data_IF_245598341103
#
_entry.id   IF_245598341103
#
_cell.length_a   1.000
_cell.length_b   1.000
_cell.length_c   1.000
_cell.angle_alpha   90.00
_cell.angle_beta   90.00
_cell.angle_gamma   90.00
#
_symmetry.space_group_name_H-M   'P 1'
#
loop_
_entity.id
_entity.type
_entity.pdbx_description
1 polymer ?
#
# COMPACT_ATOMS: atom_id res chain seq x y z
N UNK A 1 5.26 24.45 -36.86
CA UNK A 1 4.79 25.19 -35.74
C UNK A 1 3.85 24.65 -35.39
N UNK A 2 4.47 24.68 -33.76
CA UNK A 2 4.16 24.31 -32.96
C UNK A 2 3.29 25.58 -31.95
N UNK A 3 1.52 25.16 -32.41
CA UNK A 3 0.43 25.78 -31.37
C UNK A 3 0.96 26.22 -29.75
N UNK A 4 1.35 27.01 -29.61
CA UNK A 4 1.51 27.39 -28.14
C UNK A 4 0.32 27.45 -27.62
N UNK A 5 -0.51 26.53 -26.82
CA UNK A 5 -1.36 26.82 -25.61
C UNK A 5 -0.72 27.64 -25.37
N UNK A 6 -1.65 29.09 -25.30
CA UNK A 6 -1.63 30.18 -24.48
C UNK A 6 -1.70 29.85 -22.79
N UNK A 7 -0.78 29.88 -21.97
CA UNK A 7 -1.04 29.62 -20.51
C UNK A 7 -2.15 29.97 -20.32
N UNK A 8 -3.06 29.48 -19.08
CA UNK A 8 -4.36 29.76 -18.32
C UNK A 8 -3.85 30.92 -17.64
N UNK A 9 -2.88 30.58 -16.75
CA UNK A 9 -2.19 31.28 -15.49
C UNK A 9 -1.13 32.43 -16.49
N UNK A 10 -1.49 33.81 -16.27
CA UNK A 10 -0.22 34.45 -16.59
C UNK A 10 0.14 35.31 -14.91
N UNK A 11 1.50 34.94 -14.19
CA UNK A 11 1.75 35.32 -13.32
C UNK A 11 2.74 36.39 -13.43
N UNK A 12 3.48 37.31 -14.59
CA UNK A 12 3.87 38.68 -14.32
C UNK A 12 3.66 39.52 -13.57
N UNK A 13 2.41 39.53 -13.34
CA UNK A 13 1.55 40.86 -12.72
C UNK A 13 0.76 40.08 -11.14
N UNK A 14 1.28 38.81 -10.88
CA UNK A 14 0.14 38.43 -9.69
C UNK A 14 1.34 38.74 -8.39
N UNK A 15 0.24 39.36 -7.25
CA UNK A 15 0.81 39.82 -5.80
C UNK A 15 0.38 37.92 -5.31
N UNK A 16 1.49 38.00 -4.71
CA UNK A 16 1.70 36.63 -3.86
C UNK A 16 1.97 36.53 -2.31
N UNK A 17 2.10 35.50 -1.90
CA UNK A 17 2.37 35.73 -0.20
C UNK A 17 3.04 34.67 -0.25
N UNK A 18 4.64 34.39 0.03
CA UNK A 18 5.06 33.02 0.12
C UNK A 18 4.85 32.38 1.39
N UNK A 19 4.67 31.03 1.24
CA UNK A 19 4.23 30.47 2.57
C UNK A 19 5.68 29.70 3.00
N UNK A 20 5.94 29.77 4.17
CA UNK A 20 7.10 28.92 4.32
C UNK A 20 7.39 27.78 4.16
N UNK A 21 8.25 27.20 3.81
CA UNK A 21 8.37 25.94 3.14
C UNK A 21 10.45 25.42 3.43
N UNK A 22 10.74 23.82 3.93
CA UNK A 22 11.69 23.50 4.08
C UNK A 22 11.71 22.73 2.97
N UNK A 23 13.56 23.02 1.86
CA UNK A 23 13.69 22.31 1.15
C UNK A 23 14.13 22.80 0.39
N UNK A 24 14.14 22.38 -0.90
CA UNK A 24 14.85 23.04 -2.23
C UNK A 24 13.27 23.86 -2.88
N UNK A 25 12.27 24.12 -2.59
CA UNK A 25 11.01 24.48 -3.19
C UNK A 25 10.62 25.94 -2.59
N UNK A 26 10.05 26.91 -3.20
CA UNK A 26 9.25 27.99 -2.66
C UNK A 26 8.15 27.68 -3.02
N UNK A 27 7.24 28.33 -2.06
CA UNK A 27 5.53 28.02 -2.33
C UNK A 27 4.78 29.42 -2.18
N UNK A 28 4.10 29.69 -3.37
CA UNK A 28 4.04 30.91 -3.61
C UNK A 28 2.35 31.15 -3.69
N UNK A 29 1.97 31.67 -2.33
CA UNK A 29 0.14 31.36 -2.44
C UNK A 29 -0.22 32.78 -3.29
N UNK A 30 -1.31 32.47 -3.92
CA UNK A 30 -1.86 33.71 -5.03
C UNK A 30 -3.17 33.42 -5.09
N UNK A 31 -3.82 34.41 -5.85
CA UNK A 31 -5.01 34.48 -6.31
C UNK A 31 -5.66 35.29 -7.92
N UNK A 32 -6.59 34.32 -8.22
CA UNK A 32 -6.94 34.81 -10.00
C UNK A 32 -8.30 34.44 -9.54
N UNK A 33 -9.45 35.54 -9.84
CA UNK A 33 -10.73 35.84 -10.11
C UNK A 33 -11.23 35.03 -9.12
N UNK A 34 -11.18 35.11 -7.56
CA UNK A 34 -11.13 34.66 -6.44
C UNK A 34 -11.27 33.13 -5.82
N UNK A 35 -10.12 32.61 -6.79
CA UNK A 35 -9.43 31.72 -6.66
C UNK A 35 -7.64 31.09 -5.81
N UNK A 36 -8.10 30.80 -5.31
CA UNK A 36 -6.52 31.14 -4.42
C UNK A 36 -5.74 29.23 -5.09
N UNK A 37 -4.64 29.97 -5.80
CA UNK A 37 -3.42 28.88 -6.02
C UNK A 37 -2.09 28.70 -5.04
N UNK A 38 -1.46 27.73 -5.69
CA UNK A 38 0.06 28.32 -5.34
C UNK A 38 0.86 27.81 -6.35
N UNK A 39 1.92 28.36 -6.61
CA UNK A 39 3.13 28.31 -7.66
C UNK A 39 4.37 27.77 -6.63
N UNK A 40 4.54 26.70 -6.98
CA UNK A 40 5.62 25.62 -6.30
C UNK A 40 6.62 25.67 -7.39
N UNK A 41 7.85 26.83 -6.82
CA UNK A 41 8.94 26.91 -7.70
C UNK A 41 10.27 26.64 -7.27
N UNK A 42 11.36 26.83 -7.38
CA UNK A 42 12.65 26.21 -6.87
C UNK A 42 12.99 27.56 -5.96
N UNK A 43 13.75 27.64 -4.91
CA UNK A 43 15.00 28.76 -4.67
C UNK A 43 15.78 29.15 -5.20
N UNK A 44 16.10 29.93 -5.05
CA UNK A 44 16.97 30.85 -5.88
C UNK A 44 18.27 29.81 -6.09
N UNK A 45 18.71 29.36 -5.47
CA UNK A 45 20.18 28.26 -5.30
C UNK A 45 19.80 27.17 -5.76
N UNK A 46 18.71 27.35 -6.28
CA UNK A 46 18.46 26.11 -7.07
C UNK A 46 17.64 25.93 -8.68
N UNK A 47 17.63 27.14 -8.87
CA UNK A 47 17.28 28.00 -10.11
C UNK A 47 17.76 27.94 -11.44
N UNK A 48 19.15 27.98 -11.44
CA UNK A 48 19.89 27.84 -12.72
C UNK A 48 20.84 25.96 -12.17
N UNK A 49 20.29 24.67 -11.46
CA UNK A 49 20.59 23.57 -11.49
C UNK A 49 19.78 22.73 -12.42
N UNK A 50 19.76 22.23 -13.46
CA UNK A 50 19.11 21.89 -14.58
C UNK A 50 18.63 20.53 -14.23
N UNK A 51 19.34 19.68 -12.78
CA UNK A 51 18.18 18.92 -12.33
C UNK A 51 17.85 18.96 -11.54
N UNK A 52 17.65 19.61 -10.93
CA UNK A 52 16.39 20.15 -9.96
C UNK A 52 15.10 20.99 -10.57
N UNK A 53 15.41 21.85 -11.81
CA UNK A 53 14.89 22.40 -12.88
C UNK A 53 13.72 20.69 -13.73
N UNK A 54 14.91 19.85 -13.97
CA UNK A 54 13.96 18.77 -14.26
C UNK A 54 13.38 17.96 -13.60
N UNK A 55 13.88 18.09 -12.14
CA UNK A 55 12.84 17.31 -10.98
C UNK A 55 11.63 18.15 -11.17
N UNK A 56 11.24 19.37 -10.87
CA UNK A 56 9.89 19.65 -11.02
C UNK A 56 8.70 19.72 -11.73
N UNK A 57 9.95 19.15 -13.29
CA UNK A 57 9.01 18.72 -14.71
C UNK A 57 8.53 16.94 -13.93
N UNK A 58 9.59 16.47 -13.94
CA UNK A 58 9.22 14.59 -13.37
C UNK A 58 7.63 14.92 -12.78
N UNK A 59 7.80 15.45 -11.32
CA UNK A 59 6.72 15.44 -10.83
C UNK A 59 5.28 16.00 -11.24
N UNK A 60 5.62 16.72 -11.85
CA UNK A 60 4.15 17.54 -12.49
C UNK A 60 3.95 16.49 -13.77
N UNK A 61 4.50 16.11 -14.22
CA UNK A 61 4.16 14.84 -15.55
C UNK A 61 3.54 12.92 -14.45
N UNK A 62 4.28 13.57 -13.12
CA UNK A 62 3.76 12.38 -12.23
C UNK A 62 2.35 12.77 -11.61
N UNK A 63 2.15 13.38 -11.21
CA UNK A 63 0.87 13.61 -10.58
C UNK A 63 -0.04 14.97 -11.57
N UNK A 64 -0.30 15.06 -11.94
CA UNK A 64 -0.81 15.86 -13.15
C UNK A 64 -1.80 15.04 -13.78
N UNK A 65 -1.14 13.53 -14.01
CA UNK A 65 -2.09 12.56 -14.18
C UNK A 65 -2.65 12.06 -13.48
N UNK A 66 -2.39 11.89 -12.40
CA UNK A 66 -3.02 11.31 -11.18
C UNK A 66 -4.83 12.12 -10.47
N UNK A 67 -5.75 12.04 -11.27
CA UNK A 67 -7.32 12.15 -10.73
C UNK A 67 -7.36 11.66 -9.49
N UNK A 68 -6.80 12.01 -8.32
CA UNK A 68 -6.92 11.61 -6.82
C UNK A 68 -7.85 12.63 -5.86
N UNK A 69 -9.22 12.46 -5.46
CA UNK A 69 -9.54 13.58 -4.78
C UNK A 69 -8.53 13.78 -3.42
N UNK A 70 -7.67 12.62 -3.14
CA UNK A 70 -6.34 12.74 -2.19
C UNK A 70 -5.30 13.44 -2.27
N UNK A 71 -4.96 14.05 -3.52
CA UNK A 71 -3.91 14.98 -4.10
C UNK A 71 -4.34 16.31 -4.77
N UNK A 72 -3.35 17.11 -4.42
CA UNK A 72 -3.73 18.64 -5.04
C UNK A 72 -4.17 18.33 -6.46
N UNK A 73 -4.84 19.27 -7.23
CA UNK A 73 -4.64 19.49 -8.48
C UNK A 73 -3.61 20.15 -9.14
N UNK A 74 -2.98 19.69 -10.05
CA UNK A 74 -1.88 20.08 -10.84
C UNK A 74 -2.38 20.97 -12.29
N UNK A 75 -2.74 22.14 -11.88
CA UNK A 75 -2.94 22.57 -13.48
C UNK A 75 -2.37 22.83 -14.68
N UNK A 76 -1.02 23.17 -14.14
CA UNK A 76 -0.25 23.60 -15.09
C UNK A 76 1.10 23.88 -14.98
N UNK A 77 2.43 23.60 -15.81
CA UNK A 77 3.51 23.83 -15.39
C UNK A 77 3.78 24.81 -16.52
N UNK A 78 4.72 25.76 -16.06
CA UNK A 78 5.33 27.23 -16.38
C UNK A 78 6.12 27.50 -16.39
N UNK A 79 7.01 28.16 -17.59
CA UNK A 79 8.14 28.82 -17.31
C UNK A 79 7.72 30.48 -17.30
N UNK A 80 7.78 30.99 -15.87
CA UNK A 80 7.88 32.26 -15.53
C UNK A 80 9.00 33.02 -15.62
N UNK A 81 8.90 34.45 -15.82
CA UNK A 81 10.13 35.01 -15.64
C UNK A 81 10.81 35.73 -15.02
N UNK A 82 10.29 35.37 -13.98
CA UNK A 82 10.89 36.12 -12.49
C UNK A 82 10.82 34.99 -11.33
N UNK A 83 10.36 34.24 -11.81
CA UNK A 83 10.21 32.78 -10.61
C UNK A 83 10.79 32.05 -11.06
N UNK A 84 10.99 31.75 -12.39
CA UNK A 84 11.35 30.42 -13.49
C UNK A 84 10.55 29.33 -13.41
N UNK A 85 11.11 28.23 -13.68
CA UNK A 85 9.80 27.17 -13.83
C UNK A 85 8.91 27.28 -12.63
N UNK A 86 7.57 26.96 -12.76
CA UNK A 86 6.44 26.84 -11.69
C UNK A 86 5.37 26.01 -12.28
N UNK A 87 5.17 25.02 -10.78
CA UNK A 87 3.71 24.28 -10.97
C UNK A 87 2.81 25.00 -10.34
N UNK A 88 1.75 24.91 -11.15
CA UNK A 88 0.51 25.94 -11.01
C UNK A 88 -0.53 24.66 -9.98
N UNK A 89 -0.67 24.83 -8.95
CA UNK A 89 -0.94 23.56 -8.06
C UNK A 89 -2.04 24.13 -7.41
N UNK A 90 -3.45 23.43 -6.89
CA UNK A 90 -4.56 23.73 -5.93
C UNK A 90 -4.11 24.45 -5.18
N UNK A 91 -4.48 25.70 -4.22
CA UNK A 91 -4.44 25.69 -2.67
C UNK A 91 -5.26 24.97 -1.61
N UNK A 92 -4.86 24.31 -1.12
CA UNK A 92 -5.63 23.53 0.25
C UNK A 92 -5.89 24.31 1.76
N UNK A 93 -6.87 24.85 1.47
CA UNK A 93 -7.30 25.34 2.90
C UNK A 93 -7.30 24.44 3.94
N UNK A 94 -5.82 24.46 4.91
CA UNK A 94 -6.09 22.79 6.31
C UNK A 94 -5.04 23.30 7.03
N UNK A 95 -4.79 22.29 7.59
CA UNK A 95 -3.78 22.29 8.33
C UNK A 95 -3.08 21.25 8.56
N UNK A 96 -1.63 20.83 8.83
CA UNK A 96 -0.86 19.49 9.22
C UNK A 96 -1.21 18.70 9.78
N UNK A 97 -1.17 17.20 9.52
CA UNK A 97 -1.97 16.68 10.73
C UNK A 97 -1.17 16.77 12.21
N UNK A 98 -0.07 17.04 12.24
CA UNK A 98 0.67 17.68 13.03
C UNK A 98 -0.24 18.26 14.15
N UNK A 99 -0.58 19.67 13.54
CA UNK A 99 -1.33 20.60 13.80
C UNK A 99 -2.43 19.95 14.11
N UNK A 100 -3.24 19.38 13.47
CA UNK A 100 -4.47 18.31 13.97
C UNK A 100 -4.48 17.73 14.82
N UNK A 101 -3.35 17.19 15.33
CA UNK A 101 -2.80 16.24 16.49
C UNK A 101 -2.49 17.11 17.93
N UNK A 102 -2.16 18.15 17.66
CA UNK A 102 -2.45 19.21 18.95
C UNK A 102 -3.67 19.19 19.47
N UNK A 103 -4.81 19.13 18.44
CA UNK A 103 -6.22 19.45 19.37
C UNK A 103 -6.72 18.62 19.62
N UNK A 104 -7.71 19.02 20.47
CA UNK A 104 -8.60 17.29 20.96
C UNK A 104 -9.34 17.09 19.63
N UNK A 105 -9.47 15.66 19.87
CA UNK A 105 -9.73 14.65 18.65
C UNK A 105 -10.77 13.23 19.42
N UNK A 106 -11.46 12.99 19.00
CA UNK A 106 -12.27 11.09 19.70
C UNK A 106 -11.46 10.75 18.72
N UNK A 107 -11.29 9.29 19.32
CA UNK A 107 -10.68 8.45 18.75
C UNK A 107 -11.44 7.97 17.46
N UNK A 108 -12.17 7.96 17.19
CA UNK A 108 -13.45 7.63 15.92
C UNK A 108 -13.17 8.95 14.98
N UNK A 109 -12.67 10.06 15.25
CA UNK A 109 -12.27 11.14 14.75
C UNK A 109 -10.62 11.04 13.75
N UNK A 110 -9.76 10.21 14.69
CA UNK A 110 -8.69 10.33 14.19
C UNK A 110 -8.46 8.79 13.71
N UNK A 111 -9.16 7.61 14.24
CA UNK A 111 -9.27 6.38 13.07
C UNK A 111 -10.14 7.16 11.80
N UNK A 112 -10.77 7.52 11.50
CA UNK A 112 -11.35 8.60 10.21
C UNK A 112 -10.24 8.95 9.44
N UNK A 113 -9.58 9.53 9.90
CA UNK A 113 -8.07 10.58 9.14
C UNK A 113 -7.35 8.89 8.70
N UNK A 114 -6.96 8.44 9.97
CA UNK A 114 -6.16 6.91 9.65
C UNK A 114 -6.89 6.52 8.53
N UNK A 115 -7.64 5.86 8.24
CA UNK A 115 -8.33 5.46 7.70
C UNK A 115 -8.15 5.88 6.04
N UNK A 116 -8.29 7.46 5.86
CA UNK A 116 -8.70 8.37 5.02
C UNK A 116 -7.18 8.05 4.49
N UNK A 117 -6.36 8.02 5.29
CA UNK A 117 -4.66 8.21 4.77
C UNK A 117 -4.33 7.00 4.70
N UNK A 118 -4.71 5.66 4.58
CA UNK A 118 -4.66 4.64 3.88
C UNK A 118 -5.11 4.38 2.64
N UNK A 119 -6.60 5.31 2.59
CA UNK A 119 -7.35 5.09 1.03
C UNK A 119 -6.66 5.93 0.12
N UNK A 120 -5.79 6.86 0.90
CA UNK A 120 -4.97 8.18 -0.01
C UNK A 120 -3.69 7.38 -0.57
N UNK A 121 -3.45 6.66 -0.01
CA UNK A 121 -1.63 5.44 -0.26
C UNK A 121 -2.70 4.89 -1.15
N UNK A 122 -3.67 3.78 -1.03
CA UNK A 122 -4.08 3.10 -1.80
C UNK A 122 -4.54 3.80 -3.25
N UNK A 123 -4.88 4.88 -3.03
CA UNK A 123 -5.06 5.64 -4.82
C UNK A 123 -3.71 5.66 -5.46
N UNK A 124 -2.77 6.15 -5.10
CA UNK A 124 -1.78 6.35 -5.54
C UNK A 124 -0.47 4.62 -5.88
N UNK A 125 -1.12 4.09 -5.07
CA UNK A 125 -0.13 2.23 -5.19
C UNK A 125 -0.63 1.78 -6.36
N UNK A 126 -1.96 2.14 -6.41
CA UNK A 126 -3.01 1.28 -7.63
C UNK A 126 -2.68 1.80 -8.89
N UNK A 127 -1.80 2.57 -8.68
CA UNK A 127 -0.99 3.06 -10.42
C UNK A 127 0.31 2.77 -10.02
N UNK A 128 0.42 2.00 -9.61
CA UNK A 128 2.22 1.53 -9.52
C UNK A 128 3.25 3.28 -9.17
N UNK A 129 2.35 3.67 -8.29
CA UNK A 129 3.63 4.92 -8.06
C UNK A 129 3.89 4.80 -6.16
N UNK A 130 4.40 5.56 -5.95
CA UNK A 130 5.06 5.18 -4.70
C UNK A 130 5.33 6.64 -4.18
N UNK A 131 4.77 7.05 -3.11
CA UNK A 131 4.74 8.62 -2.96
C UNK A 131 6.43 9.38 -2.10
N UNK A 132 7.05 8.03 -1.24
CA UNK A 132 8.48 8.44 -1.30
C UNK A 132 8.49 9.32 -0.57
N UNK A 133 8.13 10.66 -0.08
CA UNK A 133 7.59 11.36 0.80
C UNK A 133 6.73 11.63 2.29
N UNK A 134 6.10 10.76 2.15
CA UNK A 134 5.14 10.64 3.05
C UNK A 134 5.47 10.96 5.04
N UNK A 135 5.45 12.31 5.53
CA UNK A 135 5.26 12.61 6.70
C UNK A 135 4.35 13.55 7.26
N UNK A 136 4.65 13.85 8.16
CA UNK A 136 3.25 14.60 8.66
C UNK A 136 3.40 16.25 7.87
N UNK A 137 4.46 16.91 8.27
CA UNK A 137 4.53 17.78 7.03
C UNK A 137 3.55 17.76 5.61
N UNK A 138 3.85 17.06 4.78
CA UNK A 138 2.79 16.00 3.88
C UNK A 138 1.93 15.47 4.08
N UNK A 139 1.10 15.74 5.23
CA UNK A 139 -0.44 15.39 5.06
C UNK A 139 -0.83 16.57 5.55
N UNK A 140 -1.65 17.08 4.91
CA UNK A 140 -2.58 18.34 4.81
C UNK A 140 -4.14 17.55 5.65
N UNK A 141 -4.55 17.73 6.59
CA UNK A 141 -6.41 18.00 6.96
C UNK A 141 -6.76 19.18 6.26
N UNK A 142 -7.96 18.96 5.98
CA UNK A 142 -8.75 20.05 5.03
C UNK A 142 -9.86 21.07 6.19
N UNK A 143 -9.77 22.38 6.19
CA UNK A 143 -10.52 22.51 6.98
C UNK A 143 -11.90 22.29 7.32
N UNK A 144 -12.61 21.64 5.75
CA UNK A 144 -14.44 21.21 5.80
C UNK A 144 -14.14 20.19 5.55
N UNK A 145 -14.59 19.08 6.48
CA UNK A 145 -14.99 17.61 6.17
C UNK A 145 -13.62 17.12 7.11
N UNK A 146 -12.57 17.77 7.66
CA UNK A 146 -11.16 17.09 7.92
C UNK A 146 -10.99 16.16 6.59
N UNK A 147 -10.37 16.24 5.95
CA UNK A 147 -10.53 15.21 4.66
C UNK A 147 -8.94 15.25 4.32
N UNK A 148 -7.97 13.86 4.06
CA UNK A 148 -6.79 14.10 4.03
C UNK A 148 -6.42 13.99 2.56
N UNK A 149 -5.53 15.07 2.91
CA UNK A 149 -4.51 15.51 1.35
C UNK A 149 -2.91 15.49 1.51
N UNK A 150 -2.48 14.27 0.59
CA UNK A 150 -1.30 14.14 0.40
C UNK A 150 -0.37 15.18 -0.23
N UNK A 151 0.63 16.04 -0.01
CA UNK A 151 1.14 16.73 -0.86
C UNK A 151 2.98 16.40 -0.84
N UNK A 152 3.66 16.68 -2.15
CA UNK A 152 5.25 16.51 -2.24
C UNK A 152 5.31 14.79 -2.62
N UNK A 153 4.33 14.37 -3.53
CA UNK A 153 4.64 13.33 -4.01
C UNK A 153 6.03 13.37 -5.14
N UNK A 154 7.57 12.37 -4.21
CA UNK A 154 8.74 12.55 -5.07
C UNK A 154 8.57 11.49 -6.04
N UNK A 155 8.88 12.01 -7.10
CA UNK A 155 9.34 11.17 -8.33
C UNK A 155 10.48 10.30 -8.02
N UNK A 156 10.49 9.05 -8.68
CA UNK A 156 12.00 8.37 -8.83
C UNK A 156 12.90 8.87 -9.42
N UNK A 157 12.85 10.12 -10.23
CA UNK A 157 14.07 10.80 -10.46
C UNK A 157 14.61 11.66 -9.76
N UNK A 158 14.27 12.04 -8.24
CA UNK A 158 14.84 12.42 -7.26
C UNK A 158 15.77 12.03 -6.53
N UNK A 159 15.17 10.40 -5.98
CA UNK A 159 16.17 9.46 -5.70
C UNK A 159 18.16 9.32 -6.70
N UNK A 160 17.21 9.15 -7.98
CA UNK A 160 18.67 9.14 -9.52
C UNK A 160 19.92 10.36 -9.04
N UNK A 161 18.90 11.56 -8.61
CA UNK A 161 19.88 12.96 -7.98
C UNK A 161 20.27 12.76 -6.93
N UNK A 162 20.23 12.05 -6.08
CA UNK A 162 19.85 12.24 -4.59
C UNK A 162 19.19 13.42 -4.18
N UNK A 163 18.25 13.86 -4.70
CA UNK A 163 17.75 15.27 -4.50
C UNK A 163 17.47 15.01 -2.38
N UNK A 164 18.23 16.32 -2.14
CA UNK A 164 17.76 16.38 -0.34
C UNK A 164 16.49 16.10 0.42
N UNK A 165 16.55 15.10 1.24
CA UNK A 165 15.36 15.33 2.08
C UNK A 165 15.24 16.55 3.03
N UNK A 166 14.03 17.04 3.18
CA UNK A 166 14.11 17.81 4.69
C UNK A 166 14.00 16.85 5.85
N UNK A 167 13.60 15.73 5.80
CA UNK A 167 13.73 15.34 7.54
C UNK A 167 13.78 13.35 6.89
N UNK A 168 14.35 12.77 7.62
CA UNK A 168 14.90 11.59 7.27
C UNK A 168 14.22 10.92 8.39
N UNK A 169 13.65 11.59 9.47
CA UNK A 169 13.09 10.81 10.62
C UNK A 169 11.38 9.58 10.20
N UNK A 170 10.79 9.96 9.12
CA UNK A 170 9.71 9.17 8.56
C UNK A 170 10.49 8.23 7.24
N UNK A 171 11.61 8.17 7.04
CA UNK A 171 12.32 7.39 5.86
C UNK A 171 12.20 6.12 6.24
N UNK A 172 11.90 4.86 5.64
CA UNK A 172 12.13 3.77 5.64
C UNK A 172 13.52 3.48 5.51
N UNK A 173 14.16 2.55 6.32
CA UNK A 173 15.53 2.22 6.21
C UNK A 173 16.28 2.38 5.20
N UNK A 174 15.91 1.18 3.99
CA UNK A 174 15.79 1.12 2.49
C UNK A 174 16.46 2.60 1.68
N UNK A 175 15.55 3.78 1.98
CA UNK A 175 15.53 4.77 1.71
C UNK A 175 16.56 5.60 1.82
N UNK A 176 17.29 4.96 2.91
CA UNK A 176 18.68 5.72 3.37
C UNK A 176 20.32 4.90 2.98
N UNK A 177 19.81 3.80 1.89
CA UNK A 177 20.56 3.21 1.27
C UNK A 177 20.19 3.27 -0.26
N UNK A 178 21.25 3.62 -0.90
CA UNK A 178 21.00 4.11 -2.29
C UNK A 178 21.42 2.96 -3.25
N UNK A 179 21.96 1.73 -2.79
CA UNK A 179 21.75 0.42 -3.46
C UNK A 179 20.05 0.02 -3.22
N UNK A 180 19.43 0.17 -2.16
CA UNK A 180 18.31 -0.34 -2.46
C UNK A 180 17.19 0.50 -3.28
N UNK A 181 16.47 -0.26 -4.41
CA UNK A 181 15.19 0.24 -4.57
C UNK A 181 14.01 0.93 -4.05
N UNK A 182 13.59 1.71 -4.13
CA UNK A 182 12.35 1.99 -3.10
C UNK A 182 10.96 1.25 -3.62
N UNK A 183 10.06 1.02 -3.01
CA UNK A 183 9.15 0.70 -3.46
C UNK A 183 7.81 0.55 -2.42
N UNK A 184 6.52 0.26 -2.29
CA UNK A 184 5.27 0.81 -2.08
C UNK A 184 5.58 0.66 -0.24
N UNK A 185 6.27 -0.57 -0.30
CA UNK A 185 6.95 -0.49 1.30
C UNK A 185 7.44 0.21 1.98
N UNK A 186 8.05 0.97 1.41
CA UNK A 186 8.83 2.32 2.29
C UNK A 186 7.56 3.03 2.57
N UNK A 187 6.70 3.45 1.68
CA UNK A 187 5.34 3.94 2.04
C UNK A 187 4.86 3.61 3.50
N UNK A 188 4.89 2.09 3.26
CA UNK A 188 3.80 1.60 4.38
C UNK A 188 4.49 2.04 6.04
N UNK A 189 5.94 1.92 5.93
CA UNK A 189 6.63 1.61 6.91
C UNK A 189 6.59 3.24 7.27
N UNK A 190 7.03 4.35 6.19
CA UNK A 190 6.47 5.80 6.97
C UNK A 190 4.54 6.23 7.55
N UNK A 191 3.93 5.09 6.39
CA UNK A 191 2.63 5.16 7.17
C UNK A 191 2.20 5.21 8.54
N UNK A 192 3.22 3.85 8.79
CA UNK A 192 3.17 2.80 10.49
C UNK A 192 3.47 4.08 11.28
N UNK A 193 4.75 5.15 11.10
CA UNK A 193 4.83 5.69 11.74
C UNK A 193 4.50 7.29 12.46
N UNK A 194 3.59 7.35 11.16
CA UNK A 194 2.24 8.52 11.02
C UNK A 194 1.28 7.87 11.69
N UNK A 195 0.59 6.37 11.48
CA UNK A 195 -0.02 6.21 12.62
C UNK A 195 0.03 5.78 13.85
N UNK A 196 1.72 5.65 14.07
CA UNK A 196 1.93 5.32 15.55
C UNK A 196 1.81 6.94 16.39
N UNK A 197 1.62 7.92 15.75
CA UNK A 197 1.19 9.33 16.66
C UNK A 197 -0.58 9.63 17.07
N UNK A 198 -1.07 8.75 16.49
CA UNK A 198 -2.83 9.15 16.81
C UNK A 198 -3.08 8.08 17.68
N UNK A 199 -3.66 8.73 18.27
CA UNK A 199 -4.71 7.80 19.22
C UNK A 199 -5.95 7.19 18.56
N UNK A 200 -5.45 5.45 18.31
CA UNK A 200 -6.76 4.69 17.69
C UNK A 200 -6.76 3.33 18.42
N UNK A 201 -7.82 2.68 18.01
CA UNK A 201 -8.35 1.53 18.58
C UNK A 201 -7.35 0.66 18.51
N UNK A 202 -7.43 -0.20 19.51
CA UNK A 202 -6.29 -1.40 20.11
C UNK A 202 -6.20 -2.49 18.70
N UNK A 203 -6.98 -2.55 17.89
CA UNK A 203 -6.79 -3.13 16.49
C UNK A 203 -6.06 -2.83 15.71
N UNK A 204 -5.65 -1.38 15.78
CA UNK A 204 -4.54 -0.51 15.13
C UNK A 204 -2.90 -1.41 14.91
N UNK A 205 -2.45 -1.21 16.79
CA UNK A 205 -1.93 -1.87 17.09
C UNK A 205 -0.79 -3.15 16.22
N UNK A 206 -1.20 -4.05 16.24
CA UNK A 206 -0.13 -4.63 15.13
C UNK A 206 -0.17 -4.73 13.77
N UNK A 207 -1.38 -3.77 13.29
CA UNK A 207 -0.94 -3.57 11.89
C UNK A 207 0.06 -2.70 11.93
N UNK A 208 -0.18 -1.35 12.82
CA UNK A 208 0.99 -0.51 13.12
C UNK A 208 2.67 -0.71 13.07
N UNK A 209 2.58 -2.29 14.16
CA UNK A 209 4.10 -2.91 14.48
C UNK A 209 4.47 -3.49 13.20
N UNK A 210 3.40 -3.86 12.41
CA UNK A 210 3.61 -4.80 11.21
C UNK A 210 4.22 -3.52 10.15
N UNK A 211 3.52 -2.93 10.12
CA UNK A 211 4.04 -1.51 8.90
C UNK A 211 5.41 -1.15 9.13
N UNK A 212 5.57 -1.07 10.62
CA UNK A 212 6.93 -0.58 11.29
C UNK A 212 7.89 -1.52 11.12
N UNK A 213 7.86 -2.84 10.31
CA UNK A 213 9.17 -4.06 10.59
C UNK A 213 10.21 -3.09 9.81
N UNK A 214 10.97 -3.61 10.78
CA UNK A 214 12.30 -2.84 9.79
C UNK A 214 13.01 -3.84 8.41
N UNK A 215 12.63 -5.33 8.75
CA UNK A 215 12.53 -6.32 7.21
C UNK A 215 11.61 -5.32 6.29
N UNK A 216 12.31 -5.12 5.05
CA UNK A 216 11.05 -4.73 4.27
C UNK A 216 9.86 -5.86 3.79
N UNK A 217 10.81 -6.95 3.94
CA UNK A 217 9.14 -8.60 3.34
C UNK A 217 8.59 -8.87 4.44
N UNK A 218 8.72 -8.16 5.52
CA UNK A 218 7.94 -8.85 7.36
C UNK A 218 6.86 -7.44 6.92
N UNK A 219 6.59 -6.10 6.08
CA UNK A 219 6.17 -5.36 5.99
C UNK A 219 4.49 -5.65 5.04
N UNK A 220 3.46 -4.83 5.38
CA UNK A 220 2.47 -5.33 4.04
C UNK A 220 3.16 -4.93 2.68
N UNK A 221 2.47 -5.07 2.01
CA UNK A 221 3.15 -4.85 0.40
C UNK A 221 2.66 -3.59 -0.62
N UNK A 222 1.67 -3.15 0.35
CA UNK A 222 0.11 -2.22 -0.31
C UNK A 222 -0.52 -1.85 0.33
N UNK A 223 -0.80 -0.44 0.81
CA UNK A 223 -1.41 0.50 1.30
C UNK A 223 -3.27 -0.83 1.88
N UNK A 224 -3.37 -1.48 0.73
CA UNK A 224 -4.95 -1.82 0.42
C UNK A 224 -4.71 -3.45 1.45
N UNK A 225 -3.59 -3.92 1.73
CA UNK A 225 -2.74 -4.60 2.62
C UNK A 225 -3.71 -4.69 4.20
N UNK A 226 -3.01 -3.02 4.27
CA UNK A 226 -3.01 -2.38 5.81
C UNK A 226 -4.95 -2.49 5.86
N UNK A 227 -5.41 -1.73 4.59
CA UNK A 227 -6.74 -1.67 5.06
C UNK A 227 -7.32 -3.00 5.29
N UNK A 228 -7.23 -3.98 4.25
CA UNK A 228 -7.83 -5.12 4.89
C UNK A 228 -7.26 -6.04 5.86
N UNK A 229 -6.00 -5.98 6.65
CA UNK A 229 -5.93 -5.99 7.65
C UNK A 229 -6.91 -5.76 8.62
N UNK A 230 -6.87 -4.19 8.87
CA UNK A 230 -7.40 -3.73 9.95
C UNK A 230 -9.19 -4.23 9.78
N UNK A 231 -9.68 -4.23 8.56
CA UNK A 231 -11.21 -5.20 8.61
C UNK A 231 -10.88 -6.51 8.32
N UNK A 232 -9.91 -7.08 8.92
CA UNK A 232 -10.04 -8.48 8.94
C UNK A 232 -10.42 -8.49 10.63
N UNK A 233 -11.87 -9.22 10.54
CA UNK A 233 -12.50 -9.43 12.39
C UNK A 233 -11.01 -10.41 12.88
N UNK A 234 -10.20 -10.51 13.76
CA UNK A 234 -9.24 -10.88 14.48
C UNK A 234 -10.42 -12.67 14.42
N UNK A 235 -9.63 -13.59 13.68
CA UNK A 235 -10.51 -14.90 13.83
C UNK A 235 -9.98 -14.95 15.34
N UNK A 236 -11.05 -15.16 16.21
CA UNK A 236 -10.78 -15.72 17.29
C UNK A 236 -10.65 -17.40 16.81
N UNK A 237 -9.09 -18.02 17.44
CA UNK A 237 -8.99 -19.50 17.28
C UNK A 237 -9.50 -20.03 18.14
N UNK A 238 -10.65 -19.86 18.28
CA UNK A 238 -11.45 -20.54 18.85
C UNK A 238 -11.05 -22.11 19.80
N UNK A 239 -10.43 -22.75 18.43
CA UNK A 239 -9.65 -24.02 18.85
C UNK A 239 -8.64 -24.14 19.68
N UNK A 240 -7.69 -22.78 19.60
CA UNK A 240 -6.79 -23.33 20.87
C UNK A 240 -7.20 -22.88 22.34
N UNK A 241 -8.52 -21.87 22.52
CA UNK A 241 -9.17 -21.74 23.45
C UNK A 241 -9.55 -23.06 23.72
N UNK A 242 -10.27 -23.52 22.79
CA UNK A 242 -10.84 -24.87 23.60
C UNK A 242 -9.68 -26.21 23.42
N UNK A 243 -8.62 -26.53 23.18
CA UNK A 243 -7.61 -27.02 23.28
C UNK A 243 -7.04 -26.69 24.65
N UNK A 244 -6.90 -25.78 25.52
CA UNK A 244 -6.70 -24.85 26.76
C UNK A 244 -7.70 -25.68 27.28
N UNK A 245 -9.12 -25.42 27.18
CA UNK A 245 -9.80 -26.17 28.15
C UNK A 245 -10.07 -27.28 28.35
N UNK A 246 -9.92 -27.77 27.39
CA UNK A 246 -10.07 -29.69 27.37
C UNK A 246 -8.77 -29.94 28.08
N UNK A 247 -7.42 -29.50 27.95
CA UNK A 247 -6.82 -29.77 28.89
C UNK A 247 -6.67 -29.41 30.41
N UNK A 248 -6.92 -28.85 30.96
CA UNK A 248 -7.41 -28.11 31.75
C UNK A 248 -8.69 -29.21 32.60
N UNK A 249 -9.62 -28.93 32.03
CA UNK A 249 -10.89 -30.16 32.17
C UNK A 249 -10.33 -31.55 32.24
N UNK A 250 -9.30 -32.24 31.44
CA UNK A 250 -9.00 -33.13 31.76
C UNK A 250 -8.04 -33.43 32.68
N UNK A 251 -7.23 -31.93 32.75
CA UNK A 251 -6.04 -32.40 34.32
C UNK A 251 -6.89 -32.47 35.99
N UNK A 252 -8.24 -31.75 35.47
CA UNK A 252 -8.88 -31.84 36.68
C UNK A 252 -9.71 -32.66 37.18
N UNK A 253 -10.08 -33.64 35.94
CA UNK A 253 -10.94 -35.24 35.98
C UNK A 253 -9.26 -36.06 36.41
N UNK A 254 -8.41 -35.68 36.29
CA UNK A 254 -7.46 -36.63 36.53
C UNK A 254 -6.75 -36.63 38.13
N UNK A 255 -6.50 -35.23 38.47
CA UNK A 255 -6.67 -34.85 40.12
C UNK A 255 -7.72 -35.42 40.53
N UNK A 256 -9.07 -35.14 40.35
CA UNK A 256 -10.29 -35.87 40.40
C UNK A 256 -10.41 -37.53 40.89
N UNK A 257 -9.73 -38.09 40.24
CA UNK A 257 -10.01 -39.45 40.45
C UNK A 257 -8.81 -39.83 41.24
N UNK A 258 -7.71 -39.15 41.13
CA UNK A 258 -6.30 -39.63 42.17
C UNK A 258 -6.90 -39.08 43.62
N UNK A 259 -7.44 -38.29 44.22
CA UNK A 259 -8.32 -37.94 44.80
C UNK A 259 -9.10 -38.74 45.77
N UNK A 260 -9.97 -39.32 44.79
CA UNK A 260 -11.25 -40.22 44.99
C UNK A 260 -10.13 -41.53 45.06
N UNK A 261 -9.18 -42.22 44.22
CA UNK A 261 -8.64 -43.29 44.59
C UNK A 261 -7.89 -42.98 46.04
N UNK A 262 -7.25 -42.38 46.69
CA UNK A 262 -7.13 -42.24 47.71
C UNK A 262 -7.47 -41.89 48.96
N UNK A 263 -9.00 -41.81 48.72
CA UNK A 263 -9.98 -41.43 49.88
C UNK A 263 -10.73 -42.90 49.61
N UNK A 264 -10.62 -43.65 48.65
CA UNK A 264 -11.47 -44.81 48.87
C UNK A 264 -11.07 -45.82 49.53
N UNK A 265 -9.62 -45.94 49.74
CA UNK A 265 -9.07 -46.82 50.46
C UNK A 265 -8.48 -48.07 49.62
N UNK A 266 -8.50 -47.89 47.74
CA UNK A 266 -8.47 -49.37 47.13
C UNK A 266 -6.95 -49.29 46.94
N UNK A 267 -6.48 -50.64 47.63
CA UNK A 267 -4.79 -51.07 47.66
C UNK A 267 -5.06 -51.56 46.37
N UNK A 268 -4.00 -51.29 45.18
CA UNK A 268 -3.99 -51.70 44.15
C UNK A 268 -3.09 -52.86 44.41
N UNK A 269 -2.82 -54.01 44.98
CA UNK A 269 -2.30 -55.44 44.46
C UNK A 269 -1.01 -55.62 43.46
N UNK A 270 0.43 -55.43 43.16
CA UNK A 270 1.34 -55.84 42.81
C UNK A 270 0.74 -57.40 42.33
N UNK A 271 0.69 -57.68 41.15
CA UNK A 271 1.22 -59.11 40.33
C UNK A 271 0.90 -59.10 39.29
N UNK A 272 1.80 -59.37 37.97
CA UNK A 272 1.62 -59.76 36.98
C UNK A 272 1.89 -59.36 35.32
N UNK A 273 3.02 -59.65 34.82
CA UNK A 273 3.84 -59.16 33.89
C UNK A 273 2.86 -58.96 32.79
N UNK A 274 3.39 -58.01 31.58
CA UNK A 274 2.34 -58.08 30.40
C UNK A 274 2.89 -59.26 29.28
N UNK A 275 2.35 -60.02 29.00
CA UNK A 275 2.18 -60.38 27.49
C UNK A 275 1.75 -59.44 26.46
N UNK A 276 2.30 -59.59 25.48
CA UNK A 276 2.05 -59.43 23.95
C UNK A 276 1.12 -58.31 23.65
N UNK A 277 1.58 -57.21 23.35
CA UNK A 277 0.17 -56.16 22.54
C UNK A 277 0.05 -56.48 20.52
N UNK A 278 -0.93 -57.29 20.64
CA UNK A 278 -1.17 -57.33 18.84
C UNK A 278 -1.76 -56.13 18.59
N UNK A 279 -1.08 -55.46 17.52
CA UNK A 279 -1.12 -54.10 16.56
C UNK A 279 -2.71 -54.46 16.64
N UNK A 280 -3.34 -53.28 16.30
CA UNK A 280 -4.95 -53.19 15.49
C UNK A 280 -4.27 -52.48 14.72
N UNK A 281 -5.12 -52.50 13.61
CA UNK A 281 -4.79 -51.76 11.62
C UNK A 281 -6.42 -50.80 11.76
N UNK A 282 -6.33 -49.60 12.24
CA UNK A 282 -7.44 -48.88 11.80
C UNK A 282 -7.51 -49.18 10.34
N UNK A 283 -8.97 -49.32 9.59
CA UNK A 283 -9.53 -49.23 7.89
C UNK A 283 -9.61 -47.88 7.74
N UNK A 284 -8.26 -47.28 6.57
CA UNK A 284 -8.26 -46.51 6.28
C UNK A 284 -9.73 -46.42 5.19
N UNK A 285 -10.72 -45.25 5.19
CA UNK A 285 -11.56 -45.22 4.33
C UNK A 285 -12.20 -43.97 4.85
N UNK A 286 -11.83 -42.55 4.71
CA UNK A 286 -12.50 -41.49 4.73
C UNK A 286 -12.06 -40.53 4.77
N UNK A 287 -11.10 -39.91 3.24
CA UNK A 287 -10.39 -38.96 3.31
C UNK A 287 -10.44 -38.33 1.67
N UNK A 288 -11.14 -38.84 0.77
CA UNK A 288 -10.96 -39.44 -0.75
C UNK A 288 -12.03 -38.44 -1.64
N UNK A 289 -12.88 -37.79 -0.60
CA UNK A 289 -13.60 -36.85 -1.44
C UNK A 289 -13.59 -34.71 -1.19
N UNK A 290 -12.92 -34.60 -0.12
CA UNK A 290 -12.55 -33.36 -0.28
C UNK A 290 -11.50 -33.06 -1.12
N UNK A 291 -10.70 -33.75 -0.92
CA UNK A 291 -9.35 -33.31 -2.09
C UNK A 291 -9.39 -33.00 -3.36
N UNK A 292 -10.98 -33.82 -3.99
CA UNK A 292 -10.91 -33.86 -5.66
C UNK A 292 -11.38 -32.36 -6.18
N UNK A 293 -12.18 -31.90 -5.00
CA UNK A 293 -12.95 -30.09 -6.06
C UNK A 293 -12.21 -29.34 -5.34
N UNK A 294 -10.56 -29.20 -4.81
CA UNK A 294 -9.45 -28.22 -5.02
C UNK A 294 -8.59 -28.57 -5.97
N UNK A 295 -8.48 -29.82 -6.94
CA UNK A 295 -7.39 -29.75 -7.41
C UNK A 295 -8.08 -29.76 -8.87
N UNK A 296 -9.17 -29.22 -9.26
CA UNK A 296 -9.75 -28.66 -10.57
C UNK A 296 -9.51 -27.44 -10.78
N UNK A 297 -9.55 -26.50 -10.01
CA UNK A 297 -9.44 -24.80 -9.65
C UNK A 297 -7.60 -24.86 -10.24
N UNK A 298 -6.88 -25.74 -10.32
CA UNK A 298 -5.25 -25.84 -10.21
C UNK A 298 -4.61 -26.30 -11.72
N UNK A 299 -5.51 -26.41 -12.75
CA UNK A 299 -4.75 -27.07 -14.06
C UNK A 299 -4.34 -26.41 -14.64
N UNK A 300 -4.17 -24.64 -14.84
CA UNK A 300 -3.51 -23.63 -15.78
C UNK A 300 -2.24 -23.84 -15.07
N UNK A 301 -1.52 -24.98 -14.65
CA UNK A 301 0.18 -24.41 -14.10
C UNK A 301 1.15 -24.21 -14.80
N UNK A 302 1.01 -22.82 -15.72
CA UNK A 302 2.09 -22.61 -16.73
C UNK A 302 3.56 -22.78 -14.98
N UNK A 303 4.10 -23.42 -14.93
CA UNK A 303 5.59 -23.56 -13.91
C UNK A 303 6.17 -22.54 -14.38
N UNK A 304 5.96 -21.46 -13.74
CA UNK A 304 7.12 -20.57 -13.33
C UNK A 304 8.44 -21.00 -13.42
N UNK A 305 9.58 -21.09 -14.10
CA UNK A 305 11.00 -21.30 -13.96
C UNK A 305 11.79 -20.79 -13.01
N UNK A 306 12.18 -21.24 -11.86
CA UNK A 306 12.99 -21.52 -11.15
C UNK A 306 14.08 -20.75 -11.78
N UNK A 307 14.52 -19.52 -11.89
CA UNK A 307 15.45 -18.52 -12.30
C UNK A 307 14.53 -17.56 -13.46
N UNK A 308 14.72 -15.94 -13.24
CA UNK A 308 13.85 -15.19 -13.92
C UNK A 308 14.37 -14.93 -15.60
N UNK A 309 13.26 -15.85 -16.30
CA UNK A 309 13.81 -15.31 -17.45
C UNK A 309 12.27 -14.20 -17.90
N UNK A 310 12.49 -13.02 -18.20
CA UNK A 310 11.78 -11.80 -17.83
C UNK A 310 10.78 -12.42 -19.43
N UNK A 311 11.02 -13.45 -20.53
CA UNK A 311 9.94 -13.29 -21.31
C UNK A 311 9.22 -14.40 -21.12
N UNK A 312 9.56 -15.38 -20.38
CA UNK A 312 8.40 -16.83 -20.08
C UNK A 312 7.87 -15.72 -19.13
N UNK A 313 8.22 -14.89 -18.24
CA UNK A 313 6.86 -14.33 -17.05
C UNK A 313 6.04 -13.54 -17.88
N UNK A 314 6.41 -12.92 -18.72
CA UNK A 314 5.84 -11.63 -20.06
C UNK A 314 4.37 -12.84 -21.11
N UNK A 315 5.04 -13.85 -20.75
CA UNK A 315 4.36 -14.90 -21.80
C UNK A 315 3.36 -15.43 -20.44
N UNK A 316 3.89 -15.67 -19.53
CA UNK A 316 2.83 -16.22 -17.96
C UNK A 316 1.55 -14.60 -17.88
N UNK A 317 2.38 -13.60 -17.82
CA UNK A 317 1.47 -12.42 -17.63
C UNK A 317 0.12 -12.03 -18.45
N UNK A 318 0.92 -12.65 -19.88
CA UNK A 318 -0.26 -12.32 -20.86
C UNK A 318 -1.29 -13.61 -20.75
N UNK A 319 -0.79 -14.41 -20.53
CA UNK A 319 -2.19 -15.57 -20.75
C UNK A 319 -2.64 -15.62 -19.30
N UNK A 320 -2.01 -15.21 -18.49
CA UNK A 320 -3.04 -14.97 -17.23
C UNK A 320 -3.92 -14.26 -17.19
N UNK A 321 -3.49 -12.79 -17.63
CA UNK A 321 -4.45 -11.21 -18.20
C UNK A 321 -5.57 -11.64 -18.73
N UNK A 322 -5.01 -12.19 -20.23
CA UNK A 322 -6.01 -12.84 -21.14
C UNK A 322 -7.25 -13.94 -20.49
N UNK A 323 -7.03 -14.95 -19.70
CA UNK A 323 -8.19 -15.37 -19.19
C UNK A 323 -9.09 -14.89 -18.26
N UNK A 324 -8.47 -13.31 -17.26
CA UNK A 324 -8.98 -12.89 -16.29
C UNK A 324 -10.36 -11.83 -17.51
N UNK A 325 -9.71 -11.15 -18.51
CA UNK A 325 -10.41 -10.47 -19.11
C UNK A 325 -11.32 -11.26 -20.41
N UNK A 326 -11.46 -12.37 -21.02
CA UNK A 326 -12.15 -12.85 -21.96
C UNK A 326 -13.32 -13.13 -21.83
N UNK A 327 -13.85 -13.30 -19.88
CA UNK A 327 -15.50 -13.16 -19.77
C UNK A 327 -15.86 -11.96 -20.44
N UNK A 328 -15.46 -11.06 -20.72
CA UNK A 328 -15.93 -9.54 -20.29
C UNK A 328 -16.24 -9.05 -22.02
N UNK A 329 -14.79 -9.74 -22.62
CA UNK A 329 -15.25 -9.12 -23.73
C UNK A 329 -16.25 -9.00 -24.82
N UNK A 330 -16.83 -7.96 -25.27
CA UNK A 330 -17.55 -8.07 -26.49
C UNK A 330 -18.90 -7.40 -25.95
N UNK A 331 -19.30 -7.10 -24.55
CA UNK A 331 -20.18 -6.81 -23.82
C UNK A 331 -20.02 -6.00 -22.79
N UNK A 332 -20.79 -4.54 -22.64
CA UNK A 332 -21.13 -3.33 -21.86
C UNK A 332 -21.00 -3.89 -20.05
N UNK A 333 -19.73 -3.47 -19.59
CA UNK A 333 -19.74 -3.92 -18.18
C UNK A 333 -20.06 -2.70 -17.51
N UNK A 334 -20.73 -3.12 -16.32
CA UNK A 334 -21.18 -2.16 -15.47
C UNK A 334 -19.88 -1.54 -13.86
N UNK A 335 -20.00 -1.27 -13.12
CA UNK A 335 -18.67 -0.76 -12.24
C UNK A 335 -18.40 -2.09 -11.47
N UNK A 336 -19.58 -2.48 -10.82
CA UNK A 336 -18.85 -3.82 -10.04
C UNK A 336 -18.51 -4.94 -10.60
N UNK A 337 -18.64 -5.22 -12.43
CA UNK A 337 -17.73 -6.11 -13.07
C UNK A 337 -16.45 -5.28 -13.26
N UNK A 338 -16.52 -3.90 -13.25
CA UNK A 338 -14.92 -3.55 -13.51
C UNK A 338 -13.98 -3.62 -11.94
N UNK A 339 -14.84 -3.78 -11.04
CA UNK A 339 -13.97 -3.78 -10.08
C UNK A 339 -13.87 -5.32 -9.20
N UNK A 340 -14.49 -6.40 -9.89
CA UNK A 340 -14.11 -7.37 -10.18
C UNK A 340 -13.18 -8.46 -10.92
N UNK A 341 -13.00 -7.57 -12.00
CA UNK A 341 -12.04 -7.37 -12.97
C UNK A 341 -10.61 -6.77 -12.28
N UNK A 342 -10.67 -5.28 -11.96
CA UNK A 342 -9.25 -4.90 -11.18
C UNK A 342 -9.23 -5.57 -10.03
N UNK A 343 -10.00 -6.76 -8.84
CA UNK A 343 -9.61 -7.48 -7.58
C UNK A 343 -8.45 -8.77 -8.83
N UNK A 344 -9.34 -9.18 -9.78
CA UNK A 344 -8.31 -10.89 -10.35
C UNK A 344 -6.99 -10.43 -10.83
N UNK A 345 -7.25 -9.03 -11.82
CA UNK A 345 -5.56 -8.87 -11.90
C UNK A 345 -4.59 -8.09 -11.50
N UNK A 346 -5.33 -7.82 -10.07
CA UNK A 346 -4.32 -7.57 -8.79
C UNK A 346 -4.06 -8.69 -8.55
N UNK A 347 -4.60 -9.81 -8.13
CA UNK A 347 -4.24 -11.45 -7.52
C UNK A 347 -3.47 -11.87 -8.28
N UNK A 348 -3.85 -11.64 -9.82
CA UNK A 348 -3.10 -12.69 -10.53
C UNK A 348 -0.97 -11.79 -10.79
N UNK A 349 -1.53 -10.67 -10.42
CA UNK A 349 -0.45 -10.01 -10.63
C UNK A 349 0.57 -10.38 -9.14
N UNK A 350 -0.34 -10.75 -7.94
CA UNK A 350 0.57 -10.73 -6.56
C UNK A 350 1.06 -12.17 -6.66
N UNK A 351 0.16 -13.00 -7.64
CA UNK A 351 0.36 -14.58 -7.59
C UNK A 351 1.72 -14.66 -8.36
N UNK A 352 1.97 -14.19 -9.34
CA UNK A 352 2.39 -14.37 -10.40
C UNK A 352 4.37 -13.71 -9.56
N UNK A 353 4.30 -12.51 -8.78
CA UNK A 353 5.55 -11.64 -8.27
C UNK A 353 5.89 -12.71 -7.22
N UNK A 354 4.72 -13.48 -6.67
CA UNK A 354 5.09 -14.50 -5.46
C UNK A 354 5.79 -15.48 -5.59
N UNK A 355 5.75 -15.77 -6.77
CA UNK A 355 6.23 -17.66 -7.24
C UNK A 355 7.66 -17.14 -7.68
N UNK A 356 8.11 -15.51 -8.43
CA UNK A 356 9.60 -15.76 -9.32
C UNK A 356 10.17 -15.56 -7.95
N UNK A 357 10.05 -15.24 -6.96
CA UNK A 357 11.00 -15.05 -5.46
C UNK A 357 11.88 -14.19 -5.88
N UNK A 358 13.21 -14.28 -5.66
CA UNK A 358 14.31 -13.10 -5.93
C UNK A 358 14.32 -12.46 -7.14
N UNK A 359 13.71 -11.49 -7.81
CA UNK A 359 14.12 -11.13 -8.84
C UNK A 359 14.43 -9.46 -9.15
N UNK A 360 15.99 -9.32 -9.42
CA UNK A 360 16.89 -8.11 -9.37
C UNK A 360 15.74 -7.11 -10.10
N UNK A 361 15.80 -5.43 -9.36
CA UNK A 361 15.26 -4.21 -9.95
C UNK A 361 14.95 -3.94 -10.73
N UNK A 362 15.75 -4.24 -11.92
CA UNK A 362 15.64 -4.24 -13.44
C UNK A 362 14.84 -5.15 -14.18
N UNK A 363 14.74 -6.28 -13.82
CA UNK A 363 13.88 -7.79 -14.67
C UNK A 363 12.30 -7.17 -13.67
N UNK A 364 12.40 -6.67 -12.16
CA UNK A 364 10.88 -6.30 -11.88
C UNK A 364 10.14 -5.04 -12.42
N UNK A 365 11.62 -4.27 -12.68
CA UNK A 365 10.59 -2.65 -13.91
C UNK A 365 10.05 -3.49 -14.64
N UNK A 366 10.99 -4.14 -15.80
CA UNK A 366 10.26 -4.54 -17.44
C UNK A 366 9.05 -5.42 -16.64
N UNK A 367 9.21 -6.77 -15.82
CA UNK A 367 7.80 -6.60 -15.48
C UNK A 367 7.01 -6.07 -14.80
N UNK A 368 6.98 -4.94 -14.29
CA UNK A 368 5.94 -4.16 -14.06
C UNK A 368 5.25 -3.18 -14.97
N UNK A 369 6.40 -2.46 -15.58
CA UNK A 369 6.27 -1.79 -16.72
C UNK A 369 4.86 -2.96 -18.49
N UNK A 370 5.80 -4.01 -18.43
CA UNK A 370 4.71 -4.86 -19.47
C UNK A 370 3.70 -5.32 -18.82
N UNK A 371 2.92 -5.60 -17.46
CA UNK A 371 1.51 -5.95 -16.80
C UNK A 371 1.04 -4.72 -16.88
N UNK A 372 1.57 -3.60 -16.71
CA UNK A 372 0.84 -2.04 -16.62
C UNK A 372 0.33 -1.97 -18.06
N UNK A 373 0.95 -2.16 -19.34
CA UNK A 373 1.02 -2.05 -20.38
C UNK A 373 -0.20 -2.41 -21.15
N UNK A 374 -0.27 -4.56 -21.11
CA UNK A 374 -0.97 -5.43 -20.88
C UNK A 374 -2.37 -4.96 -20.29
N UNK A 375 -2.22 -4.77 -18.98
CA UNK A 375 -3.49 -4.35 -18.33
C UNK A 375 -4.30 -2.91 -18.98
N UNK A 376 -3.38 -1.69 -18.96
CA UNK A 376 -3.82 -1.06 -19.79
C UNK A 376 -4.69 -0.76 -21.14
N UNK A 377 -3.96 -2.11 -22.22
CA UNK A 377 -4.40 -1.82 -23.40
C UNK A 377 -6.31 -3.03 -23.16
N UNK A 378 -6.03 -3.49 -22.33
CA UNK A 378 -7.38 -4.61 -22.30
C UNK A 378 -8.63 -3.57 -21.47
N UNK A 379 -8.21 -2.55 -20.86
CA UNK A 379 -8.92 -1.92 -19.68
C UNK A 379 -9.29 -0.65 -20.81
N UNK A 380 -8.62 -0.70 -22.02
CA UNK A 380 -9.14 0.23 -23.00
C UNK A 380 -10.15 -0.79 -24.07
N UNK A 381 -10.18 -1.89 -24.16
CA UNK A 381 -10.96 -2.96 -25.22
C UNK A 381 -12.06 -3.06 -24.03
N UNK A 382 -12.62 -2.87 -23.05
CA UNK A 382 -13.67 -3.26 -22.24
C UNK A 382 -14.75 -1.62 -23.18
N UNK A 383 -15.87 -1.73 -23.18
CA UNK A 383 -16.94 -1.05 -23.41
C UNK A 383 -17.38 -0.90 -22.25
N UNK A 384 -18.10 0.72 -22.11
CA UNK A 384 -18.11 1.14 -20.67
C UNK A 384 -20.13 1.21 -21.41
N UNK A 385 -21.14 0.95 -20.05
CA UNK A 385 -22.26 1.57 -20.56
C UNK A 385 -22.29 2.72 -20.80
#
# INVERSE_FOLDING_TARGET
LEFGSMSKFDLSNIKYVEIPSKGIFRLLRFTIDDKTYIAKTLKEEYVERRQYVALLKKEYEAVAKLHSTYLPVYYELIDDTRLGRCIVEEYIEGRSITDYLAEQHTEEEQERVARQLIDALQSIHQRFMVHRNLKPSNILITKQGDNVKLLDLRPPFADEIQAPFTSTRFQAPEQKDETVAVDTRSDIYSLGLVLRQMTLPDNFAPVIAKCCSLGRTDRYMYAEDVAMALDSRPSVDFSRGLKWAALVAGAAVIVGAIVYIAQSGISFGSDETPEEATSYILPDTVAADTAKQVAEADTLSAVVPSGCNVDSVKQVVAARLESIYRPYQGDSIGTHSRQQISEQVRNCYYGIMRRLGTVTPEERAVIDQYFAKYRSNKDAQLKTE
#
